data_IF_271125735488
#
_entry.id   IF_271125735488
#
_cell.length_a   1.000
_cell.length_b   1.000
_cell.length_c   1.000
_cell.angle_alpha   90.00
_cell.angle_beta   90.00
_cell.angle_gamma   90.00
#
_symmetry.space_group_name_H-M   'P 1'
#
loop_
_entity.id
_entity.type
_entity.pdbx_description
1 polymer ?
#
# COMPACT_ATOMS: atom_id res chain seq x y z
N UNK A 1 2.26 11.07 -19.84
CA UNK A 1 1.97 11.34 -21.33
C UNK A 1 1.20 11.87 -21.91
N UNK A 2 1.35 12.22 -23.04
CA UNK A 2 0.33 12.45 -24.27
C UNK A 2 0.82 11.99 -25.58
N UNK A 3 -0.31 10.72 -25.70
CA UNK A 3 -0.20 9.88 -27.41
C UNK A 3 -1.05 10.92 -28.06
N UNK A 4 -0.61 10.69 -29.63
CA UNK A 4 -1.34 11.75 -30.83
C UNK A 4 -3.02 11.48 -30.83
N UNK A 5 -3.60 12.26 -30.21
CA UNK A 5 -5.21 11.81 -30.21
C UNK A 5 -5.86 12.13 -31.95
N UNK A 6 -5.34 12.59 -32.51
CA UNK A 6 -5.89 13.01 -34.12
C UNK A 6 -6.78 12.03 -34.44
N UNK A 7 -6.39 10.99 -34.43
CA UNK A 7 -7.42 9.32 -34.99
C UNK A 7 -7.97 9.41 -34.20
N UNK A 8 -8.39 9.00 -32.69
CA UNK A 8 -9.13 9.14 -32.19
C UNK A 8 -10.37 10.20 -31.85
N UNK A 9 -9.67 11.49 -32.06
CA UNK A 9 -10.47 12.89 -32.05
C UNK A 9 -11.66 12.75 -33.70
N UNK A 10 -11.25 11.97 -34.91
CA UNK A 10 -11.64 11.84 -35.82
C UNK A 10 -12.62 10.38 -35.91
N UNK A 11 -12.72 9.65 -34.80
CA UNK A 11 -12.94 8.95 -34.50
C UNK A 11 -14.14 9.19 -33.29
N UNK A 12 -14.10 9.69 -32.96
CA UNK A 12 -15.18 10.58 -31.60
C UNK A 12 -16.29 11.19 -32.66
N UNK A 13 -15.74 12.10 -33.48
CA UNK A 13 -16.32 13.21 -34.21
C UNK A 13 -17.28 12.07 -35.49
N UNK A 14 -16.74 11.09 -35.90
CA UNK A 14 -17.63 9.86 -36.82
C UNK A 14 -18.30 9.56 -36.04
N UNK A 15 -18.55 9.02 -34.70
CA UNK A 15 -19.44 8.15 -33.72
C UNK A 15 -20.70 9.08 -33.22
N UNK A 16 -20.15 10.36 -33.06
CA UNK A 16 -21.19 11.87 -33.04
C UNK A 16 -22.02 12.07 -33.82
N UNK A 17 -21.28 11.77 -35.32
CA UNK A 17 -22.25 12.39 -36.54
C UNK A 17 -23.26 11.19 -36.44
N UNK A 18 -22.78 9.86 -36.60
CA UNK A 18 -23.86 8.57 -36.26
C UNK A 18 -24.86 9.05 -35.38
N UNK A 19 -24.58 9.32 -34.36
CA UNK A 19 -25.10 9.20 -33.36
C UNK A 19 -26.53 10.61 -33.42
N UNK A 20 -25.83 11.92 -33.62
CA UNK A 20 -26.65 12.93 -34.15
C UNK A 20 -27.91 12.57 -35.64
N UNK A 21 -27.26 11.41 -36.68
CA UNK A 21 -28.07 10.60 -37.47
C UNK A 21 -29.45 9.72 -36.91
N UNK A 22 -29.04 8.78 -36.02
CA UNK A 22 -29.88 8.07 -35.23
C UNK A 22 -30.82 8.98 -33.91
N UNK A 23 -30.81 10.05 -33.98
CA UNK A 23 -31.44 10.65 -33.20
C UNK A 23 -32.69 11.65 -34.03
N UNK A 24 -32.02 11.75 -35.40
CA UNK A 24 -32.97 12.90 -36.89
C UNK A 24 -33.95 11.67 -36.85
N UNK A 25 -33.56 10.24 -36.97
CA UNK A 25 -34.38 9.08 -37.29
C UNK A 25 -35.18 8.55 -36.67
N UNK A 26 -34.84 8.76 -35.27
CA UNK A 26 -35.82 8.55 -34.07
C UNK A 26 -36.71 10.15 -34.17
N UNK A 27 -36.40 10.59 -34.24
CA UNK A 27 -37.56 12.39 -34.12
C UNK A 27 -38.65 12.01 -35.18
N UNK A 28 -37.93 11.54 -36.37
CA UNK A 28 -39.26 11.24 -37.04
C UNK A 28 -40.02 10.36 -36.80
N UNK A 29 -39.68 8.71 -36.58
CA UNK A 29 -40.26 7.82 -36.33
C UNK A 29 -40.87 7.87 -34.57
N UNK A 30 -40.61 9.35 -33.97
CA UNK A 30 -41.60 9.08 -33.07
C UNK A 30 -42.97 10.08 -33.50
N UNK A 31 -42.83 10.92 -34.54
CA UNK A 31 -43.98 11.97 -34.80
C UNK A 31 -44.60 10.79 -35.62
N UNK A 32 -44.02 9.48 -36.45
CA UNK A 32 -45.34 9.07 -37.34
C UNK A 32 -45.97 8.31 -36.54
N UNK A 33 -45.65 7.30 -34.86
CA UNK A 33 -46.05 6.60 -34.32
C UNK A 33 -46.88 7.47 -33.74
N UNK A 34 -47.09 8.46 -32.80
CA UNK A 34 -47.91 9.91 -32.85
C UNK A 34 -48.85 9.53 -33.68
N UNK A 35 -48.59 10.55 -34.74
CA UNK A 35 -50.06 10.77 -35.82
C UNK A 35 -50.16 9.49 -36.13
N UNK A 36 -49.66 8.05 -36.71
CA UNK A 36 -50.25 6.85 -36.48
C UNK A 36 -51.28 6.38 -35.13
N UNK A 37 -50.56 6.75 -33.76
CA UNK A 37 -51.71 6.31 -32.75
C UNK A 37 -53.07 7.50 -32.30
N UNK A 38 -52.97 8.44 -33.11
CA UNK A 38 -54.06 9.31 -32.79
C UNK A 38 -55.15 8.82 -34.63
N UNK A 39 -54.58 8.70 -35.48
CA UNK A 39 -55.40 8.12 -36.51
C UNK A 39 -56.08 6.89 -36.10
N UNK A 40 -55.30 5.87 -35.57
CA UNK A 40 -56.18 4.60 -34.91
C UNK A 40 -57.21 4.86 -34.22
N UNK A 41 -57.52 5.73 -32.90
CA UNK A 41 -58.61 6.59 -32.52
C UNK A 41 -59.42 6.61 -33.60
N UNK A 42 -59.86 7.17 -34.47
CA UNK A 42 -60.99 7.90 -35.46
C UNK A 42 -60.98 7.02 -36.21
N UNK A 43 -60.58 5.50 -36.05
CA UNK A 43 -60.12 4.16 -37.68
C UNK A 43 -60.20 5.00 -38.66
N UNK A 44 -59.13 5.73 -38.93
CA UNK A 44 -58.97 6.32 -40.00
C UNK A 44 -57.66 5.41 -40.20
N UNK A 45 -56.56 4.66 -39.73
CA UNK A 45 -55.61 3.92 -40.27
C UNK A 45 -56.01 2.65 -39.38
N UNK A 46 -55.42 0.77 -39.69
CA UNK A 46 -55.01 -0.01 -39.32
C UNK A 46 -54.96 -0.52 -37.57
N UNK A 47 -54.89 -0.86 -37.24
CA UNK A 47 -54.30 -1.35 -36.02
C UNK A 47 -52.84 -1.84 -36.39
N UNK A 48 -52.54 -2.27 -37.12
CA UNK A 48 -51.54 -3.31 -38.18
C UNK A 48 -50.99 -2.20 -38.04
N UNK A 49 -51.22 -0.62 -38.84
CA UNK A 49 -50.12 0.44 -39.67
C UNK A 49 -49.44 0.99 -37.96
N UNK A 50 -50.60 0.44 -37.07
CA UNK A 50 -50.09 1.54 -35.46
C UNK A 50 -48.96 0.97 -35.07
N UNK A 51 -49.08 -0.93 -35.11
CA UNK A 51 -48.08 -1.42 -34.71
C UNK A 51 -46.84 -1.61 -34.85
N UNK A 52 -46.67 -1.53 -36.48
CA UNK A 52 -45.90 -1.08 -37.39
C UNK A 52 -44.81 0.47 -37.04
N UNK A 53 -45.64 1.21 -36.69
CA UNK A 53 -45.15 2.46 -36.43
C UNK A 53 -44.80 2.79 -35.24
N UNK A 54 -45.27 1.66 -34.27
CA UNK A 54 -44.32 1.52 -32.65
C UNK A 54 -43.27 0.44 -32.60
N UNK A 55 -43.27 -0.33 -33.69
CA UNK A 55 -42.12 -1.22 -33.81
C UNK A 55 -40.55 -0.25 -33.98
N UNK A 56 -41.38 0.88 -35.45
CA UNK A 56 -40.12 1.03 -35.79
C UNK A 56 -39.29 2.77 -34.45
N UNK A 57 -40.49 2.77 -34.13
CA UNK A 57 -40.27 3.63 -32.99
C UNK A 57 -39.28 3.38 -32.24
N UNK A 58 -39.51 2.17 -31.88
CA UNK A 58 -38.66 1.00 -30.50
C UNK A 58 -37.37 0.84 -31.05
N UNK A 59 -37.34 0.18 -32.69
CA UNK A 59 -36.25 -0.05 -33.19
C UNK A 59 -35.19 1.40 -33.77
N UNK A 60 -35.68 2.73 -33.80
CA UNK A 60 -35.18 3.89 -33.81
C UNK A 60 -34.54 3.84 -32.42
N UNK A 61 -35.54 3.85 -31.24
CA UNK A 61 -34.90 4.12 -29.74
C UNK A 61 -33.55 3.02 -29.48
N UNK A 62 -33.77 1.99 -30.09
CA UNK A 62 -32.34 1.10 -29.99
C UNK A 62 -31.23 1.76 -30.75
N UNK A 63 -31.48 2.07 -31.38
CA UNK A 63 -30.44 2.51 -32.89
C UNK A 63 -29.89 3.69 -31.81
N UNK A 64 -30.45 5.10 -31.04
CA UNK A 64 -29.82 5.99 -30.81
C UNK A 64 -29.09 5.83 -29.68
N UNK A 65 -29.55 4.64 -28.24
CA UNK A 65 -28.52 4.02 -27.54
C UNK A 65 -27.72 3.25 -27.89
N UNK A 66 -27.61 2.32 -29.04
CA UNK A 66 -26.24 2.12 -29.90
C UNK A 66 -25.51 2.87 -30.22
N UNK A 67 -26.08 4.02 -30.61
CA UNK A 67 -24.60 5.40 -30.91
C UNK A 67 -24.23 6.15 -29.94
N UNK A 68 -25.27 6.03 -28.56
CA UNK A 68 -24.58 6.82 -27.50
C UNK A 68 -23.60 5.89 -27.14
N UNK A 69 -23.67 4.25 -26.59
CA UNK A 69 -22.55 3.50 -26.35
C UNK A 69 -21.26 3.61 -27.36
N UNK A 70 -21.52 3.69 -28.66
CA UNK A 70 -20.35 4.51 -29.61
C UNK A 70 -19.52 5.25 -29.31
N UNK A 71 -20.23 6.53 -29.40
CA UNK A 71 -19.40 8.16 -28.76
C UNK A 71 -19.04 7.67 -27.47
N UNK A 72 -19.40 6.73 -26.50
CA UNK A 72 -18.88 6.33 -25.12
C UNK A 72 -17.55 5.78 -25.30
N UNK A 73 -17.78 4.59 -26.23
CA UNK A 73 -16.29 4.21 -26.46
C UNK A 73 -15.51 5.08 -26.90
N UNK A 74 -15.90 5.63 -28.29
CA UNK A 74 -14.59 6.77 -28.99
C UNK A 74 -14.17 7.39 -27.67
N UNK A 75 -15.05 8.23 -26.44
CA UNK A 75 -14.60 8.70 -25.74
C UNK A 75 -13.19 8.48 -25.11
N UNK A 76 -13.82 7.52 -24.34
CA UNK A 76 -12.79 6.70 -23.76
C UNK A 76 -11.29 6.18 -24.57
N UNK A 77 -11.66 6.06 -25.99
CA UNK A 77 -10.39 5.95 -26.21
C UNK A 77 -9.56 6.92 -26.60
N UNK A 78 -10.04 8.42 -26.67
CA UNK A 78 -9.68 9.50 -26.77
C UNK A 78 -9.11 9.69 -25.43
N UNK A 79 -9.54 9.42 -24.20
CA UNK A 79 -8.92 9.93 -22.88
C UNK A 79 -7.63 8.97 -22.34
N UNK A 80 -7.89 7.74 -22.87
CA UNK A 80 -6.65 6.97 -22.98
C UNK A 80 -5.57 7.39 -23.43
N UNK A 81 -5.40 8.19 -24.46
CA UNK A 81 -4.12 9.18 -25.32
C UNK A 81 -3.89 9.89 -24.34
N UNK A 82 -4.24 10.42 -23.15
CA UNK A 82 -3.92 11.07 -22.02
C UNK A 82 -3.23 10.18 -21.03
N UNK A 83 -2.17 9.58 -20.88
CA UNK A 83 -1.71 8.38 -20.01
C UNK A 83 -1.38 9.22 -18.59
N UNK A 84 -2.38 9.08 -17.56
CA UNK A 84 -1.83 9.81 -16.48
C UNK A 84 -1.42 8.70 -14.90
N UNK A 85 -0.80 9.11 -14.38
CA UNK A 85 0.02 8.41 -13.13
C UNK A 85 -1.56 7.99 -12.12
N UNK A 86 -1.95 6.45 -11.78
CA UNK A 86 -2.73 6.54 -10.93
C UNK A 86 -2.64 6.90 -9.62
N UNK A 87 -1.32 7.06 -9.23
CA UNK A 87 -0.34 7.36 -7.98
C UNK A 87 -0.22 8.68 -7.97
N UNK A 88 -0.22 9.32 -7.08
CA UNK A 88 0.54 11.09 -6.47
C UNK A 88 2.16 10.51 -5.84
N UNK A 89 3.10 10.91 -6.66
CA UNK A 89 4.42 10.60 -6.45
C UNK A 89 4.96 11.21 -6.92
N UNK A 90 7.21 10.39 -7.24
CA UNK A 90 7.88 10.89 -7.69
C UNK A 90 7.77 10.02 -8.59
N UNK A 91 7.98 10.67 -10.49
CA UNK A 91 8.02 10.01 -11.56
C UNK A 91 9.40 10.02 -11.53
N UNK A 92 10.17 8.59 -12.52
CA UNK A 92 11.54 8.27 -12.66
C UNK A 92 12.23 8.86 -14.04
N UNK A 93 12.98 8.26 -14.65
CA UNK A 93 13.63 9.48 -15.50
C UNK A 93 12.23 8.22 -16.47
N UNK A 94 12.01 9.01 -18.14
CA UNK A 94 11.36 8.07 -19.25
C UNK A 94 12.42 7.70 -19.58
N UNK A 95 11.93 6.22 -20.29
CA UNK A 95 12.11 5.19 -21.12
C UNK A 95 12.11 5.49 -21.94
N UNK A 96 10.85 6.46 -22.50
CA UNK A 96 11.06 6.76 -24.06
C UNK A 96 10.87 8.44 -24.12
N UNK A 97 11.56 8.64 -25.37
CA UNK A 97 11.72 10.07 -25.98
C UNK A 97 10.12 10.48 -26.48
N UNK A 98 10.09 11.69 -26.22
CA UNK A 98 8.87 12.71 -27.90
C UNK A 98 9.05 12.06 -28.74
N UNK A 99 8.10 11.69 -30.08
CA UNK A 99 7.71 11.27 -31.30
C UNK A 99 8.32 9.54 -31.46
N UNK A 100 8.78 8.66 -30.00
CA UNK A 100 8.33 7.44 -29.71
C UNK A 100 7.31 6.35 -29.89
N UNK A 101 7.22 5.76 -30.80
CA UNK A 101 5.93 4.96 -31.31
C UNK A 101 5.79 3.69 -30.04
N UNK A 102 4.85 4.26 -29.99
CA UNK A 102 4.34 2.84 -28.73
C UNK A 102 3.67 1.68 -29.11
N UNK A 103 3.57 1.06 -28.43
CA UNK A 103 2.88 -0.05 -28.79
C UNK A 103 1.82 -0.85 -27.83
N UNK A 104 0.27 -1.19 -28.30
CA UNK A 104 -0.86 -1.54 -27.30
C UNK A 104 0.78 -2.83 -26.73
N UNK A 105 -0.16 -3.12 -25.59
CA UNK A 105 0.80 -4.42 -24.54
C UNK A 105 2.01 -4.62 -24.14
N UNK A 106 2.98 -3.63 -25.06
CA UNK A 106 4.35 -3.54 -24.95
C UNK A 106 4.68 -3.74 -23.33
N UNK A 107 5.63 -4.82 -23.59
CA UNK A 107 6.66 -4.97 -22.04
C UNK A 107 7.42 -4.30 -21.26
N UNK A 108 7.86 -3.13 -22.03
CA UNK A 108 8.25 -1.81 -21.47
C UNK A 108 7.63 -0.72 -20.84
N UNK A 109 7.67 -0.29 -19.56
CA UNK A 109 6.44 0.87 -18.98
C UNK A 109 7.54 1.90 -19.66
N UNK A 110 6.51 2.88 -19.44
CA UNK A 110 6.93 4.15 -19.94
C UNK A 110 8.05 4.82 -19.01
N UNK A 111 7.57 4.51 -17.90
CA UNK A 111 7.77 5.50 -16.58
C UNK A 111 7.56 4.93 -15.05
N UNK A 112 8.51 4.60 -14.06
CA UNK A 112 8.26 3.96 -12.97
C UNK A 112 7.51 5.57 -12.19
N UNK A 113 6.26 5.24 -11.43
CA UNK A 113 6.07 6.19 -10.27
C UNK A 113 6.40 5.87 -8.89
N UNK A 114 6.75 6.57 -8.15
CA UNK A 114 7.07 6.21 -6.83
C UNK A 114 6.41 6.83 -5.58
N UNK A 115 5.52 6.15 -4.86
CA UNK A 115 4.86 7.16 -3.63
C UNK A 115 6.70 7.23 -2.75
N UNK A 116 6.68 8.33 -2.71
CA UNK A 116 7.81 8.63 -1.26
C UNK A 116 7.36 9.06 -0.04
N UNK A 117 6.22 8.86 0.31
CA UNK A 117 5.16 9.42 1.94
C UNK A 117 4.31 9.20 1.56
N UNK A 118 3.77 8.27 2.41
CA UNK A 118 4.38 7.10 3.41
C UNK A 118 5.52 6.29 2.70
N UNK A 119 6.71 6.03 2.92
CA UNK A 119 7.41 5.25 2.46
C UNK A 119 7.94 3.78 3.57
N UNK A 120 7.68 2.51 2.34
CA UNK A 120 8.00 1.24 3.54
C UNK A 120 9.28 1.08 3.69
N UNK A 121 9.57 0.68 5.12
CA UNK A 121 11.02 -0.21 5.00
C UNK A 121 11.13 -1.52 5.58
N UNK A 122 11.11 -2.22 4.90
CA UNK A 122 11.02 -4.14 5.01
C UNK A 122 12.46 -4.65 6.13
N UNK A 123 11.80 -5.20 7.10
CA UNK A 123 13.06 -5.59 8.41
C UNK A 123 12.76 -7.07 8.13
N UNK A 124 13.92 -7.51 7.71
CA UNK A 124 14.07 -9.27 8.14
C UNK A 124 14.26 -9.61 9.48
N UNK A 125 13.35 -10.54 10.19
CA UNK A 125 13.57 -10.93 11.44
C UNK A 125 13.63 -12.55 11.58
N UNK A 126 14.06 -13.17 12.55
CA UNK A 126 14.39 -14.48 12.52
C UNK A 126 12.24 -14.90 13.08
N UNK A 127 11.97 -16.28 12.96
CA UNK A 127 11.02 -16.41 13.27
C UNK A 127 11.17 -16.53 14.70
N UNK A 128 12.09 -16.51 15.29
CA UNK A 128 12.27 -16.51 17.15
C UNK A 128 11.88 -15.66 17.40
N UNK A 129 12.66 -14.19 17.15
CA UNK A 129 12.32 -13.26 17.48
C UNK A 129 10.81 -12.51 17.27
N UNK A 130 10.47 -13.09 16.27
CA UNK A 130 8.98 -12.36 16.15
C UNK A 130 8.22 -13.07 17.09
N UNK A 131 8.07 -14.65 17.41
CA UNK A 131 7.47 -15.17 18.62
C UNK A 131 7.90 -14.23 19.87
N UNK A 132 9.27 -13.86 19.91
CA UNK A 132 9.54 -13.09 21.47
C UNK A 132 8.84 -11.82 21.38
N UNK A 133 8.66 -10.91 20.45
CA UNK A 133 8.02 -9.71 20.05
C UNK A 133 6.65 -9.84 20.84
N UNK A 134 6.57 -10.81 19.94
CA UNK A 134 5.06 -10.80 20.04
C UNK A 134 4.01 -11.34 21.58
N UNK A 135 5.45 -11.76 22.14
CA UNK A 135 5.11 -12.48 23.62
C UNK A 135 5.29 -11.52 24.62
N UNK A 136 6.14 -10.61 24.24
CA UNK A 136 6.46 -9.13 24.88
C UNK A 136 5.42 -8.24 24.98
N UNK A 137 4.16 -7.89 23.72
CA UNK A 137 3.57 -7.28 23.17
C UNK A 137 2.28 -8.15 24.28
N UNK A 138 2.24 -8.93 24.07
CA UNK A 138 1.33 -9.62 24.59
C UNK A 138 1.36 -9.57 26.07
N UNK A 139 2.35 -9.61 26.76
CA UNK A 139 2.46 -9.41 28.04
C UNK A 139 2.42 -7.88 28.65
N UNK A 140 2.46 -7.15 27.86
CA UNK A 140 2.06 -5.51 28.23
C UNK A 140 3.35 -5.10 28.12
N UNK A 141 5.21 -5.60 27.60
CA UNK A 141 6.16 -5.05 27.80
C UNK A 141 6.24 -4.44 26.79
N UNK A 142 5.91 -4.95 25.62
CA UNK A 142 6.25 -4.03 24.54
C UNK A 142 5.23 -3.04 24.36
N UNK A 143 5.09 -1.51 24.46
CA UNK A 143 4.29 -0.48 24.31
C UNK A 143 3.66 -0.52 22.59
N UNK A 144 2.06 -0.95 22.13
CA UNK A 144 1.92 -0.74 21.18
C UNK A 144 0.55 0.64 20.87
N UNK A 145 0.76 0.96 19.61
CA UNK A 145 -0.50 1.81 19.48
C UNK A 145 -1.75 1.48 19.94
N UNK A 146 -2.61 1.95 19.49
CA UNK A 146 -4.35 1.42 19.32
C UNK A 146 -4.13 0.32 18.11
N UNK A 147 -3.85 0.39 16.74
CA UNK A 147 -3.85 -0.41 15.88
C UNK A 147 -3.04 -1.37 16.27
N UNK A 148 -1.78 -1.42 17.09
CA UNK A 148 -1.33 -2.88 17.51
C UNK A 148 0.06 -2.68 17.27
N UNK A 149 0.27 -1.38 16.40
CA UNK A 149 1.86 -1.39 15.35
C UNK A 149 2.77 -0.88 16.88
N UNK A 150 3.99 -1.56 16.92
CA UNK A 150 5.13 -0.86 17.72
C UNK A 150 6.14 -0.20 17.16
N UNK A 151 6.35 1.45 17.49
CA UNK A 151 6.63 2.79 17.12
C UNK A 151 8.38 2.20 16.99
N UNK A 152 9.08 2.49 16.32
CA UNK A 152 10.27 1.73 15.13
C UNK A 152 11.10 3.19 15.01
N UNK A 153 12.36 3.70 15.70
CA UNK A 153 12.94 4.51 14.89
C UNK A 153 13.98 3.89 13.70
N UNK A 154 14.74 4.73 12.95
CA UNK A 154 15.66 4.40 11.73
C UNK A 154 17.09 5.05 11.75
N UNK A 155 17.97 3.79 12.05
CA UNK A 155 19.37 4.84 11.80
C UNK A 155 19.80 4.34 10.22
N UNK A 156 20.31 5.89 10.10
CA UNK A 156 20.97 6.11 8.37
C UNK A 156 22.34 5.51 8.13
N UNK A 157 22.47 5.02 6.68
CA UNK A 157 23.71 5.01 6.36
C UNK A 157 25.57 5.12 6.84
N UNK A 158 24.29 6.87 7.02
CA UNK A 158 25.65 8.11 7.58
C UNK A 158 26.13 7.55 9.24
N UNK A 159 25.07 6.90 10.02
CA UNK A 159 24.94 7.30 11.18
C UNK A 159 24.26 7.95 11.79
N UNK A 160 23.25 9.00 11.33
CA UNK A 160 22.57 9.46 11.69
C UNK A 160 21.01 8.82 12.41
N UNK A 161 20.24 9.61 12.99
CA UNK A 161 18.98 8.95 13.63
C UNK A 161 17.99 9.61 12.54
N UNK A 162 17.24 9.08 12.32
CA UNK A 162 15.84 9.42 11.31
C UNK A 162 15.25 10.01 12.53
N UNK A 163 14.70 11.54 11.74
CA UNK A 163 13.85 12.17 12.96
C UNK A 163 12.67 11.70 13.23
N UNK A 164 11.62 11.53 11.78
CA UNK A 164 10.34 10.67 12.33
C UNK A 164 10.52 9.24 12.68
N UNK A 165 9.10 9.04 13.92
CA UNK A 165 8.86 7.57 13.92
C UNK A 165 7.99 6.60 13.48
N UNK A 166 8.34 5.87 12.74
CA UNK A 166 7.40 4.71 12.01
C UNK A 166 6.71 3.69 13.32
N UNK A 167 6.12 2.56 12.09
CA UNK A 167 4.99 2.03 12.62
C UNK A 167 5.10 0.75 12.31
N UNK A 168 5.56 -0.51 12.98
CA UNK A 168 6.17 -1.96 12.61
C UNK A 168 4.59 -2.28 12.90
N UNK A 169 4.13 -2.84 11.55
CA UNK A 169 2.74 -3.99 11.33
C UNK A 169 3.25 -4.97 11.05
N UNK A 170 3.32 -5.94 11.55
CA UNK A 170 2.94 -7.36 12.02
C UNK A 170 1.93 -7.76 11.23
N UNK A 171 1.16 -8.13 10.01
CA UNK A 171 0.02 -8.14 9.72
C UNK A 171 0.00 -9.03 8.23
N UNK A 172 1.43 -8.59 7.96
CA UNK A 172 1.80 -9.43 6.87
C UNK A 172 3.36 -10.56 7.02
N UNK A 173 3.05 -11.16 8.19
CA UNK A 173 4.13 -11.71 8.29
C UNK A 173 4.50 -12.89 7.57
N UNK A 174 5.27 -13.47 6.40
CA UNK A 174 5.32 -14.64 5.84
C UNK A 174 6.68 -15.15 6.34
N UNK A 175 6.74 -16.43 6.19
CA UNK A 175 7.79 -16.82 6.92
C UNK A 175 8.51 -17.30 5.42
N UNK A 176 9.49 -16.96 4.92
CA UNK A 176 10.99 -17.62 4.31
C UNK A 176 11.24 -19.31 4.82
N UNK A 177 11.17 -19.98 3.97
CA UNK A 177 11.04 -21.57 4.27
C UNK A 177 12.35 -22.01 4.43
N UNK A 178 13.51 -21.19 3.25
CA UNK A 178 14.57 -21.72 3.19
C UNK A 178 15.65 -20.84 3.88
N UNK A 179 15.01 -19.67 4.79
CA UNK A 179 15.78 -19.06 5.16
C UNK A 179 15.65 -18.80 7.16
N UNK A 180 14.07 -19.53 7.04
CA UNK A 180 13.80 -19.31 8.65
C UNK A 180 13.41 -17.63 8.76
N UNK A 181 13.67 -16.54 8.22
CA UNK A 181 13.34 -15.24 8.32
C UNK A 181 11.44 -14.97 8.45
N UNK A 182 11.64 -14.17 8.89
CA UNK A 182 10.02 -13.38 8.36
C UNK A 182 10.62 -11.77 8.09
N UNK A 183 9.88 -11.67 6.76
CA UNK A 183 9.70 -10.00 6.46
C UNK A 183 8.39 -9.49 7.17
N UNK A 184 8.92 -8.42 8.05
CA UNK A 184 8.20 -7.34 8.23
C UNK A 184 8.06 -5.91 7.89
N UNK A 185 6.81 -5.03 7.74
CA UNK A 185 6.90 -4.19 7.20
C UNK A 185 6.69 -2.98 7.62
N UNK A 186 7.46 -1.53 7.57
CA UNK A 186 7.19 -0.53 8.87
C UNK A 186 6.87 0.16 7.89
N UNK A 187 6.44 1.28 8.41
CA UNK A 187 5.47 2.56 7.42
C UNK A 187 6.15 3.93 7.98
N UNK A 188 6.61 4.50 7.57
CA UNK A 188 7.51 5.84 8.10
C UNK A 188 6.67 6.76 7.19
N UNK A 189 6.51 8.16 7.95
CA UNK A 189 6.31 9.56 7.43
C UNK A 189 7.60 9.81 6.55
N UNK A 190 7.78 10.56 5.37
CA UNK A 190 8.82 11.01 4.87
C UNK A 190 8.85 12.41 4.11
N UNK A 191 7.85 13.08 5.19
CA UNK A 191 7.82 14.51 4.31
C UNK A 191 9.12 15.41 3.79
N UNK A 192 9.76 15.45 3.98
CA UNK A 192 11.48 15.79 3.60
C UNK A 192 11.84 15.11 1.95
N UNK A 193 11.53 13.42 2.23
CA UNK A 193 11.96 12.85 1.01
C UNK A 193 13.28 12.75 1.08
N UNK A 194 13.80 12.08 2.05
CA UNK A 194 15.12 11.85 2.48
C UNK A 194 15.86 10.45 2.76
N UNK A 195 14.34 9.68 2.50
CA UNK A 195 14.50 8.26 2.35
C UNK A 195 14.01 8.14 1.29
N UNK A 196 15.00 6.94 0.50
CA UNK A 196 14.60 7.18 -1.14
C UNK A 196 14.53 4.97 -1.11
N UNK A 197 13.92 4.55 -2.11
CA UNK A 197 13.76 3.55 -2.06
C UNK A 197 14.96 2.85 -3.17
N UNK A 198 15.34 1.64 -2.03
CA UNK A 198 16.40 0.76 -1.92
C UNK A 198 17.94 1.34 -1.03
N UNK A 199 17.50 2.47 -0.27
CA UNK A 199 18.46 2.26 0.79
C UNK A 199 18.44 1.38 1.77
N UNK A 200 19.43 1.35 2.34
CA UNK A 200 20.24 0.57 3.27
C UNK A 200 19.60 1.49 4.96
N UNK A 201 19.19 0.93 5.97
CA UNK A 201 18.70 1.62 6.95
C UNK A 201 18.29 0.59 8.28
N UNK A 202 19.25 0.90 9.40
CA UNK A 202 19.31 0.23 9.78
C UNK A 202 17.76 0.78 11.22
N UNK A 203 16.86 -0.53 11.11
CA UNK A 203 15.42 -0.17 12.24
C UNK A 203 15.55 -0.71 13.69
N UNK A 204 15.54 0.31 14.49
CA UNK A 204 15.30 -0.25 16.10
C UNK A 204 14.09 0.06 16.86
N UNK A 205 13.58 -0.85 16.84
CA UNK A 205 12.23 -1.22 18.02
C UNK A 205 12.62 -0.84 19.05
N UNK A 206 11.98 0.03 19.44
CA UNK A 206 11.82 0.65 21.05
C UNK A 206 11.17 -0.75 21.95
N UNK A 207 11.60 -1.47 23.00
CA UNK A 207 10.85 -2.71 23.58
C UNK A 207 10.79 -1.96 24.95
N UNK A 208 10.01 -0.91 24.74
CA UNK A 208 9.58 -0.17 26.07
C UNK A 208 11.01 0.15 27.27
N UNK A 209 10.27 0.92 28.28
CA UNK A 209 10.96 1.23 29.73
C UNK A 209 10.67 0.15 30.50
N UNK A 210 11.97 -0.79 30.80
CA UNK A 210 11.92 -1.16 32.18
C UNK A 210 12.25 -0.24 33.39
N UNK A 211 11.30 0.11 34.12
CA UNK A 211 11.84 1.36 35.10
C UNK A 211 12.53 0.28 36.48
N UNK A 212 12.85 -0.95 36.21
CA UNK A 212 13.15 -1.95 37.75
C UNK A 212 14.21 -2.70 36.97
N UNK A 213 14.24 -2.48 35.60
CA UNK A 213 15.86 -3.16 34.95
C UNK A 213 17.09 -2.76 36.33
N UNK A 214 17.54 -3.94 36.20
CA UNK A 214 19.11 -4.20 37.20
C UNK A 214 20.23 -3.95 35.89
N UNK A 215 21.51 -3.32 35.97
CA UNK A 215 22.05 -3.37 34.72
C UNK A 215 23.49 -3.57 35.63
N UNK A 216 24.12 -4.93 35.04
CA UNK A 216 25.15 -5.08 35.87
C UNK A 216 26.24 -5.33 34.69
N UNK A 217 27.63 -4.70 35.08
CA UNK A 217 28.61 -4.45 33.90
C UNK A 217 29.43 -5.88 33.57
N UNK A 218 29.29 -6.74 32.22
CA UNK A 218 29.95 -7.81 31.60
C UNK A 218 30.81 -8.26 32.28
N UNK A 219 31.78 -7.48 33.12
CA UNK A 219 33.31 -8.01 33.67
C UNK A 219 32.67 -8.75 34.90
N UNK A 220 31.89 -8.45 35.39
CA UNK A 220 31.38 -8.66 36.89
C UNK A 220 30.75 -10.14 37.11
N UNK A 221 29.97 -9.94 35.88
CA UNK A 221 28.98 -11.52 35.44
C UNK A 221 29.97 -12.62 34.64
N UNK A 222 29.98 -13.98 35.98
CA UNK A 222 31.05 -15.05 35.75
C UNK A 222 30.54 -15.77 35.29
N UNK A 223 30.37 -17.35 34.88
CA UNK A 223 29.48 -18.65 34.63
C UNK A 223 30.60 -19.55 35.07
N UNK A 224 29.50 -20.41 35.82
CA UNK A 224 30.13 -21.70 36.17
C UNK A 224 30.26 -22.76 35.53
N UNK A 225 31.05 -23.67 35.33
CA UNK A 225 31.51 -24.85 34.61
C UNK A 225 29.45 -25.65 33.85
N UNK A 226 28.49 -25.52 34.58
CA UNK A 226 27.20 -25.82 34.17
C UNK A 226 26.68 -24.71 32.62
N UNK A 227 27.48 -23.42 33.10
CA UNK A 227 26.97 -22.49 32.21
C UNK A 227 26.20 -21.46 32.42
N UNK A 228 25.64 -21.49 34.32
CA UNK A 228 25.02 -20.90 35.11
C UNK A 228 26.02 -19.38 35.42
N UNK A 229 24.88 -18.26 35.05
CA UNK A 229 25.42 -17.15 35.53
C UNK A 229 25.66 -16.96 36.96
N UNK A 230 26.61 -15.77 37.24
CA UNK A 230 26.43 -15.79 38.62
C UNK A 230 27.08 -14.27 39.12
N UNK A 231 27.21 -13.74 40.38
CA UNK A 231 27.87 -12.68 40.77
C UNK A 231 28.20 -12.58 42.06
N UNK A 232 29.27 -12.04 42.60
CA UNK A 232 29.86 -11.55 43.95
C UNK A 232 29.36 -10.49 44.24
N UNK A 233 28.31 -10.59 45.24
CA UNK A 233 27.84 -9.88 46.62
C UNK A 233 28.37 -9.15 47.59
N UNK A 234 28.28 -8.27 48.09
CA UNK A 234 28.95 -7.87 49.28
C UNK A 234 27.88 -7.55 49.90
N UNK A 235 27.61 -8.75 51.00
CA UNK A 235 26.40 -8.40 52.11
C UNK A 235 27.11 -7.33 53.09
N UNK A 236 25.93 -7.41 53.94
CA UNK A 236 26.29 -6.05 55.48
C UNK A 236 27.49 -6.57 56.13
N UNK A 237 27.34 -7.64 56.11
CA UNK A 237 28.93 -8.21 57.30
C UNK A 237 30.02 -8.03 56.51
N UNK A 238 30.43 -7.08 55.57
CA UNK A 238 31.26 -7.03 54.45
C UNK A 238 32.14 -8.46 53.96
N UNK A 239 31.28 -9.52 53.96
CA UNK A 239 30.92 -11.08 53.59
C UNK A 239 30.81 -10.85 51.76
N UNK A 240 31.79 -11.67 51.14
CA UNK A 240 31.41 -11.42 49.60
C UNK A 240 30.60 -13.04 49.92
N UNK A 241 29.53 -13.48 48.94
CA UNK A 241 28.85 -14.39 48.86
C UNK A 241 28.39 -14.42 47.33
N UNK A 242 28.74 -15.68 46.60
CA UNK A 242 28.50 -15.98 45.10
C UNK A 242 26.92 -16.07 45.22
N UNK A 243 25.79 -15.41 44.18
CA UNK A 243 24.51 -15.45 44.02
C UNK A 243 24.30 -15.49 42.61
N UNK A 244 23.65 -16.67 42.19
CA UNK A 244 22.82 -16.94 40.85
C UNK A 244 22.09 -15.95 41.03
N UNK A 245 22.64 -15.24 38.65
CA UNK A 245 21.28 -14.07 38.43
C UNK A 245 21.00 -15.17 37.59
N UNK A 246 19.98 -14.85 36.83
CA UNK A 246 19.66 -14.92 35.33
C UNK A 246 19.74 -13.25 34.53
N UNK A 247 20.68 -13.64 33.40
CA UNK A 247 21.22 -12.51 32.46
C UNK A 247 19.82 -12.41 31.17
N UNK A 248 19.46 -11.29 30.98
CA UNK A 248 18.55 -10.87 29.74
C UNK A 248 19.83 -10.69 28.40
N UNK A 249 19.27 -9.24 27.70
CA UNK A 249 19.67 -8.98 26.77
C UNK A 249 20.89 -8.11 27.37
N UNK A 250 21.84 -8.04 26.66
CA UNK A 250 23.26 -7.04 26.80
C UNK A 250 23.06 -5.48 26.17
N UNK A 251 23.20 -4.31 27.10
CA UNK A 251 22.56 -3.00 26.61
C UNK A 251 24.45 -2.73 26.83
N UNK A 252 25.18 -2.62 25.72
CA UNK A 252 26.55 -1.64 25.52
C UNK A 252 27.03 -2.50 26.20
N UNK A 253 28.34 -2.22 27.42
CA UNK A 253 28.60 -2.89 28.21
C UNK A 253 28.19 -3.91 29.60
N UNK A 254 26.70 -3.48 29.75
CA UNK A 254 25.74 -4.50 30.89
C UNK A 254 25.35 -5.09 30.52
N UNK A 255 25.39 -6.49 31.45
CA UNK A 255 24.10 -7.01 31.36
C UNK A 255 22.76 -6.64 32.17
N UNK A 256 20.95 -7.31 31.36
CA UNK A 256 20.43 -6.49 32.16
C UNK A 256 19.74 -8.02 32.74
N UNK A 257 20.10 -7.65 34.21
CA UNK A 257 19.68 -9.17 35.07
C UNK A 257 17.84 -9.19 35.26
N UNK A 258 17.54 -10.38 34.97
CA UNK A 258 15.94 -10.62 35.11
C UNK A 258 15.76 -11.12 36.75
N UNK A 259 16.54 -11.69 37.07
CA UNK A 259 16.11 -12.41 38.64
C UNK A 259 17.83 -12.40 38.90
N UNK A 260 17.36 -12.47 40.69
CA UNK A 260 18.79 -12.82 41.30
C UNK A 260 18.99 -11.57 42.17
N UNK A 261 19.03 -10.70 41.80
CA UNK A 261 19.63 -9.26 42.30
C UNK A 261 18.34 -7.94 42.71
N UNK A 262 18.82 -7.66 43.96
CA UNK A 262 18.05 -6.31 44.75
C UNK A 262 19.16 -4.73 43.82
N UNK A 263 18.43 -3.77 44.31
CA UNK A 263 18.43 -2.55 43.74
C UNK A 263 19.66 -2.50 45.26
N UNK A 264 20.48 -1.53 44.48
CA UNK A 264 21.64 -1.60 46.03
C UNK A 264 22.81 -2.58 46.52
N UNK A 265 22.36 -3.68 45.97
CA UNK A 265 23.38 -4.82 46.29
C UNK A 265 24.72 -4.57 45.46
#
# INVERSE_FOLDING_TARGET
YQIDPALYDAQLKTAEATLAQARATLAQAQADAKRSRELVKINAVSKQSDDAAQAQLKSAQAAVKSGEAAVLTAKINLDYTKVRSPISGRVSRSEFTEGALLTAYQAQALTTVQQLDPIYVDVTQTAEDLLRIQREIAAGELKTDADGAAPMSLILSDGSTYSETGKLTFTDAIVDEGTGTVKLRAVFPNPQRQLLPGMFVRANLSEGIRPQGILVHMQSVMRDLKGNAYVYVVGTDNKVEQRSITVGQTMGTYWLVTSGLKEGE
#
